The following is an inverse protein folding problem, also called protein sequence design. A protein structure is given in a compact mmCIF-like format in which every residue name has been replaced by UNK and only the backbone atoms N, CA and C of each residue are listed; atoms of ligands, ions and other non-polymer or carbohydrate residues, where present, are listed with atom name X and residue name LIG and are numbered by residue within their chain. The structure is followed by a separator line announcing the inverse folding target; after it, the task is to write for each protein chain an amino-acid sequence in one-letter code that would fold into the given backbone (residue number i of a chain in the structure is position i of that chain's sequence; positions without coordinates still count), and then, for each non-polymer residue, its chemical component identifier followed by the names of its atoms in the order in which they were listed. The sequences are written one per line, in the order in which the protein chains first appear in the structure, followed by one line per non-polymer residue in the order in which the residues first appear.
data_IF_306062962587
#
_entry.id   IF_306062962587
#
_cell.length_a   1.000
_cell.length_b   1.000
_cell.length_c   1.000
_cell.angle_alpha   90.00
_cell.angle_beta   90.00
_cell.angle_gamma   90.00
#
_symmetry.space_group_name_H-M   'P 1'
#
loop_
_entity.id
_entity.type
_entity.pdbx_description
1 polymer ?
#
# COMPACT_ATOMS: atom_id res chain seq x y z
N UNK A 1 -14.25 1.02 13.95
CA UNK A 1 -14.60 0.81 12.67
C UNK A 1 -14.02 -0.60 12.20
N UNK A 2 -13.79 -1.00 11.22
CA UNK A 2 -13.44 -2.43 11.21
C UNK A 2 -12.09 -2.07 10.75
N UNK A 3 -11.24 -3.18 11.41
CA UNK A 3 -9.86 -3.46 10.86
C UNK A 3 -9.52 -3.22 9.02
N UNK A 4 -8.23 -2.69 9.29
CA UNK A 4 -8.31 -3.34 7.67
C UNK A 4 -7.34 -4.19 7.54
N UNK A 5 -8.06 -4.89 6.13
CA UNK A 5 -7.72 -6.28 6.01
C UNK A 5 -6.73 -6.55 4.91
N UNK A 6 -5.73 -7.09 4.96
CA UNK A 6 -4.73 -7.53 3.66
C UNK A 6 -4.89 -8.00 3.36
N UNK A 7 -4.94 -8.22 1.70
CA UNK A 7 -5.25 -9.79 0.69
C UNK A 7 -4.42 -9.64 -0.43
N UNK A 8 -3.67 -10.61 -0.48
CA UNK A 8 -3.32 -11.54 -1.83
C UNK A 8 -2.01 -11.53 -0.87
N UNK A 9 -0.54 -11.43 -1.75
CA UNK A 9 0.78 -11.50 -1.50
C UNK A 9 1.60 -10.86 -2.41
N UNK A 10 2.95 -9.94 -1.58
CA UNK A 10 3.41 -9.45 -2.41
C UNK A 10 4.60 -10.18 -3.41
N UNK A 11 5.60 -9.09 -4.05
CA UNK A 11 5.94 -9.66 -5.44
C UNK A 11 7.21 -10.01 -4.06
N UNK A 12 8.01 -11.04 -4.07
CA UNK A 12 9.16 -11.33 -3.93
C UNK A 12 10.25 -10.21 -4.25
N UNK A 13 10.89 -9.43 -3.47
CA UNK A 13 12.32 -8.67 -3.72
C UNK A 13 13.38 -8.94 -3.85
N UNK A 14 14.54 -8.18 -4.39
CA UNK A 14 16.04 -9.18 -5.06
C UNK A 14 16.69 -8.95 -3.66
N UNK A 15 15.96 -8.93 -2.56
CA UNK A 15 16.29 -9.39 -0.91
C UNK A 15 15.99 -10.43 -0.73
N UNK A 16 15.09 -11.18 -1.42
CA UNK A 16 14.75 -12.16 -1.26
C UNK A 16 13.29 -12.00 0.15
N UNK A 17 12.91 -10.89 0.25
CA UNK A 17 11.64 -10.52 1.45
C UNK A 17 10.71 -10.51 0.34
N UNK A 18 9.71 -10.46 1.26
CA UNK A 18 7.89 -10.03 0.91
C UNK A 18 7.49 -9.52 1.51
N UNK A 19 7.59 -8.06 0.84
CA UNK A 19 7.28 -6.74 1.29
C UNK A 19 5.42 -6.68 1.64
N UNK A 20 4.73 -6.59 2.93
CA UNK A 20 3.23 -6.60 2.98
C UNK A 20 3.28 -5.19 3.52
N UNK A 21 1.57 -5.01 3.38
CA UNK A 21 1.04 -3.50 3.55
C UNK A 21 0.71 -3.69 5.05
N UNK A 22 0.36 -2.71 5.67
CA UNK A 22 -0.10 -2.55 7.09
C UNK A 22 -0.89 -1.27 7.39
N UNK A 23 -1.47 -1.31 8.36
CA UNK A 23 -1.48 -0.02 9.27
C UNK A 23 -1.37 0.93 10.51
N UNK A 24 -1.31 1.77 10.61
CA UNK A 24 -1.22 2.47 11.88
C UNK A 24 -2.81 3.00 12.39
N UNK A 25 -2.80 3.61 13.59
CA UNK A 25 -4.20 4.27 13.50
C UNK A 25 -5.61 4.00 13.49
N UNK A 26 -6.56 4.51 13.67
CA UNK A 26 -7.83 4.21 13.01
C UNK A 26 -8.51 4.73 11.75
N UNK A 27 -8.81 4.08 10.97
CA UNK A 27 -9.13 4.78 9.83
C UNK A 27 -10.95 5.29 9.57
N UNK A 28 -10.22 6.83 11.04
CA UNK A 28 -11.65 7.15 10.94
C UNK A 28 -10.97 9.31 10.97
N UNK A 29 -12.67 9.31 10.53
CA UNK A 29 -12.50 11.28 11.02
C UNK A 29 -12.14 11.66 11.97
N UNK A 30 -12.36 11.11 13.11
CA UNK A 30 -12.56 11.74 14.37
C UNK A 30 -11.03 11.21 14.85
N UNK A 31 -10.61 10.31 14.49
CA UNK A 31 -9.07 10.03 15.42
C UNK A 31 -8.22 10.65 14.65
N UNK A 32 -8.31 10.83 13.72
CA UNK A 32 -7.06 11.89 12.82
C UNK A 32 -5.60 11.26 12.91
N UNK A 33 -5.42 9.70 13.16
CA UNK A 33 -3.99 9.13 13.26
C UNK A 33 -4.06 8.19 12.81
N UNK A 34 -4.99 8.03 11.33
CA UNK A 34 -4.50 7.01 10.46
C UNK A 34 -3.04 7.10 9.43
N UNK A 35 -2.48 6.13 9.21
CA UNK A 35 -1.54 5.99 8.55
C UNK A 35 -1.36 4.62 8.13
N UNK A 36 -1.01 4.23 6.76
CA UNK A 36 -0.94 3.12 5.56
C UNK A 36 1.10 2.62 5.56
N UNK A 37 1.12 1.78 6.23
CA UNK A 37 2.60 1.14 6.56
C UNK A 37 2.85 0.70 5.38
N UNK A 38 4.44 -0.07 4.92
CA UNK A 38 5.06 -1.06 4.20
C UNK A 38 6.05 -1.62 4.93
N UNK A 39 6.31 -2.83 4.84
CA UNK A 39 7.18 -3.27 5.30
C UNK A 39 7.95 -4.27 4.50
N UNK A 40 9.62 -4.71 4.65
CA UNK A 40 10.35 -5.33 3.62
C UNK A 40 10.31 -5.48 2.50
N UNK A 41 10.17 -4.07 1.81
CA UNK A 41 10.09 -3.25 0.33
C UNK A 41 11.68 -3.29 0.93
N UNK A 42 12.33 -2.49 -0.70
CA UNK A 42 13.90 -2.33 -1.34
C UNK A 42 14.33 -1.10 -0.31
N UNK A 43 15.01 -1.53 0.67
CA UNK A 43 15.63 -0.03 1.50
C UNK A 43 16.27 0.86 0.58
N UNK A 44 16.29 2.11 0.89
CA UNK A 44 16.51 3.55 0.45
C UNK A 44 16.33 3.57 -0.98
N UNK A 45 15.01 2.97 -1.31
CA UNK A 45 13.98 3.27 -2.37
C UNK A 45 12.95 3.82 -2.47
N UNK A 46 12.68 4.56 -3.55
CA UNK A 46 11.46 5.73 -3.75
C UNK A 46 10.16 4.47 -3.77
N UNK A 47 9.18 4.98 -3.37
CA UNK A 47 7.77 4.12 -3.09
C UNK A 47 6.85 4.64 -3.16
N UNK A 48 5.70 4.55 -4.10
CA UNK A 48 4.35 5.45 -4.24
C UNK A 48 2.98 4.55 -3.49
N UNK A 49 2.33 5.07 -2.70
CA UNK A 49 1.32 4.19 -2.34
C UNK A 49 0.09 4.52 -3.72
N UNK A 50 -0.53 3.75 -4.21
CA UNK A 50 -1.37 3.72 -5.04
C UNK A 50 -3.05 2.86 -4.39
N UNK A 51 -4.26 3.45 -4.76
CA UNK A 51 -5.33 3.11 -4.10
C UNK A 51 -6.15 2.83 -5.53
N UNK A 52 -7.75 2.42 -5.39
CA UNK A 52 -8.41 2.21 -5.93
C UNK A 52 -9.89 1.97 -5.43
N UNK A 53 -10.94 2.26 -5.42
CA UNK A 53 -12.70 1.72 -4.98
C UNK A 53 -12.89 0.17 -5.30
N UNK A 54 -12.03 -0.42 -6.06
CA UNK A 54 -11.86 -2.06 -6.70
C UNK A 54 -10.81 -2.65 -6.52
N UNK A 55 -10.71 -4.12 -6.37
CA UNK A 55 -9.76 -4.90 -6.23
C UNK A 55 -9.66 -5.59 -8.00
N UNK A 56 -8.04 -6.16 -7.95
CA UNK A 56 -7.82 -6.94 -8.98
C UNK A 56 -7.30 -7.97 -8.18
N UNK A 57 -6.76 -9.24 -9.74
CA UNK A 57 -5.69 -10.10 -9.42
C UNK A 57 -5.13 -9.76 -10.86
N UNK A 58 -4.26 -8.62 -11.38
CA UNK A 58 -3.49 -8.80 -12.59
C UNK A 58 -2.48 -9.10 -12.66
N UNK A 59 -1.71 -9.49 -13.66
CA UNK A 59 -0.60 -9.95 -13.67
C UNK A 59 0.43 -8.27 -14.21
N UNK A 60 1.35 -8.27 -13.20
CA UNK A 60 1.94 -6.82 -13.12
C UNK A 60 3.04 -6.49 -13.45
N UNK A 61 4.25 -6.43 -14.11
CA UNK A 61 5.73 -6.23 -13.92
C UNK A 61 6.31 -7.31 -13.09
N UNK A 62 5.94 -8.84 -13.11
CA UNK A 62 6.54 -9.51 -12.57
C UNK A 62 5.91 -9.82 -11.26
N UNK A 63 4.72 -9.34 -10.80
CA UNK A 63 3.68 -9.91 -9.60
C UNK A 63 2.37 -8.92 -9.99
N UNK A 64 1.67 -8.82 -9.27
CA UNK A 64 0.26 -8.47 -9.71
C UNK A 64 -0.24 -7.68 -8.46
N UNK A 65 -0.74 -6.82 -9.55
CA UNK A 65 -1.89 -5.43 -9.16
C UNK A 65 -2.84 -6.15 -8.61
N UNK A 66 -2.88 -6.02 -7.27
CA UNK A 66 -3.78 -6.11 -6.36
C UNK A 66 -5.02 -5.52 -6.21
N UNK A 67 -5.65 -3.81 -7.24
CA UNK A 67 -6.32 -2.90 -7.24
C UNK A 67 -6.57 -2.75 -8.39
N UNK A 68 -7.78 -2.49 -8.96
CA UNK A 68 -8.15 -2.68 -10.50
C UNK A 68 -8.38 -0.91 -10.97
N UNK A 69 -8.33 -0.49 -11.95
CA UNK A 69 -8.28 0.81 -12.66
C UNK A 69 -10.08 1.40 -12.45
N UNK A 70 -9.79 2.76 -12.03
CA UNK A 70 -8.74 3.71 -12.45
C UNK A 70 -7.68 3.61 -10.91
N UNK A 71 -6.57 3.88 -11.23
CA UNK A 71 -5.35 4.03 -10.11
C UNK A 71 -5.28 5.41 -9.67
N UNK A 72 -5.62 5.32 -8.74
CA UNK A 72 -5.37 7.49 -7.96
C UNK A 72 -3.57 6.76 -7.47
N UNK A 73 -2.82 7.36 -7.79
CA UNK A 73 -1.31 7.57 -7.21
C UNK A 73 -1.17 8.61 -6.08
N UNK A 74 -0.46 8.41 -4.80
CA UNK A 74 -0.42 9.29 -4.07
C UNK A 74 1.08 9.95 -3.91
N UNK A 75 1.93 10.75 -3.27
CA UNK A 75 3.04 11.22 -2.98
C UNK A 75 3.97 10.18 -2.76
N UNK A 76 5.15 10.64 -3.61
CA UNK A 76 6.34 9.58 -3.38
C UNK A 76 7.22 9.85 -1.91
N UNK A 77 7.92 8.51 -1.26
CA UNK A 77 8.13 8.70 -0.04
C UNK A 77 9.56 7.97 -0.41
N UNK A 78 10.39 7.83 0.76
CA UNK A 78 11.48 6.93 0.46
C UNK A 78 11.70 5.95 1.42
N UNK A 79 12.08 4.98 1.64
CA UNK A 79 11.86 3.76 2.06
C UNK A 79 13.30 3.86 3.43
N UNK A 80 12.76 3.71 4.43
CA UNK A 80 14.22 3.92 5.34
C UNK A 80 14.92 2.66 4.94
N UNK A 81 16.54 2.09 6.04
CA UNK A 81 16.91 1.60 5.98
C UNK A 81 16.42 -0.03 6.40
N UNK A 82 15.68 -0.18 6.51
CA UNK A 82 14.48 -1.30 6.45
C UNK A 82 13.66 -1.69 5.29
N UNK A 83 13.58 -0.73 4.93
CA UNK A 83 12.53 -0.85 3.70
C UNK A 83 11.36 -0.57 4.15
N UNK A 84 11.38 0.62 5.09
CA UNK A 84 9.80 0.21 6.10
C UNK A 84 9.20 1.99 5.69
N UNK A 85 8.06 2.78 5.32
CA UNK A 85 7.34 3.90 5.48
C UNK A 85 6.27 3.67 5.83
N UNK A 86 5.77 4.67 7.42
CA UNK A 86 4.89 5.05 7.71
C UNK A 86 4.22 6.40 6.60
N UNK A 87 2.82 6.22 5.98
CA UNK A 87 1.99 7.03 5.13
C UNK A 87 1.30 7.75 5.74
N UNK A 88 1.73 8.70 6.41
CA UNK A 88 -0.15 9.12 7.04
C UNK A 88 -0.90 9.56 5.84
N UNK A 89 -2.18 9.52 6.12
CA UNK A 89 -3.17 9.13 5.17
C UNK A 89 -4.63 9.91 5.94
N UNK A 90 -4.85 11.28 5.50
CA UNK A 90 -5.99 11.98 6.07
C UNK A 90 -7.41 11.25 5.58
N UNK A 91 -8.40 10.98 6.55
CA UNK A 91 -9.76 10.08 6.87
C UNK A 91 -10.29 11.80 6.38
N UNK A 92 -11.60 11.54 5.38
CA UNK A 92 -12.16 12.81 5.23
C UNK A 92 -13.78 12.55 5.49
N UNK A 93 -13.99 13.22 6.00
CA UNK A 93 -15.98 12.97 6.31
C UNK A 93 -16.74 12.48 4.88
N UNK A 94 -16.22 12.74 3.95
CA UNK A 94 -16.78 12.56 2.60
C UNK A 94 -16.24 10.56 2.50
N UNK A 95 -15.37 10.13 2.73
CA UNK A 95 -14.80 8.83 2.43
C UNK A 95 -15.58 7.98 3.59
N UNK A 96 -16.65 7.75 4.39
CA UNK A 96 -16.94 7.66 5.97
C UNK A 96 -18.01 6.86 5.04
N UNK A 97 -17.76 5.25 5.70
CA UNK A 97 -19.20 4.29 5.17
C UNK A 97 -18.27 3.80 3.72
N UNK A 98 -17.61 4.43 3.02
CA UNK A 98 -16.47 3.57 2.05
C UNK A 98 -15.49 3.14 2.08
N UNK A 99 -15.31 1.97 1.40
CA UNK A 99 -13.61 1.02 0.93
C UNK A 99 -13.55 1.63 -0.24
N UNK A 100 -11.54 1.69 0.36
CA UNK A 100 -10.69 1.97 -0.81
C UNK A 100 -9.41 0.94 -0.52
N UNK A 101 -9.05 0.45 -1.59
CA UNK A 101 -8.15 -0.63 -1.51
C UNK A 101 -6.81 0.12 -1.50
N UNK A 102 -5.60 -0.36 -1.19
CA UNK A 102 -4.28 0.16 -1.56
C UNK A 102 -3.44 -1.15 -1.74
N UNK A 103 -1.90 -0.83 -2.63
CA UNK A 103 -1.06 -1.38 -2.87
C UNK A 103 0.02 0.06 -2.83
N UNK A 104 1.48 -0.66 -2.28
CA UNK A 104 2.61 0.01 -2.44
C UNK A 104 2.98 -0.60 -3.73
N UNK A 105 4.07 0.32 -4.53
CA UNK A 105 4.45 0.16 -5.77
C UNK A 105 5.96 1.02 -5.54
N UNK A 106 7.12 0.38 -4.87
CA UNK A 106 8.37 0.56 -5.19
C UNK A 106 8.77 0.77 -6.00
N UNK A 107 11.05 0.87 -5.91
CA UNK A 107 11.97 0.89 -6.89
C UNK A 107 12.38 -0.43 -6.28
N UNK A 108 12.87 -1.24 -7.27
CA UNK A 108 13.74 -2.35 -6.93
C UNK A 108 14.77 -2.97 -8.31
N UNK A 109 15.69 -1.84 -8.44
CA UNK A 109 16.32 -1.71 -9.09
C UNK A 109 17.11 -3.10 -10.01
N UNK A 110 17.50 -3.97 -8.92
CA UNK A 110 17.74 -5.58 -8.98
C UNK A 110 16.93 -6.09 -10.02
N UNK A 111 15.33 -6.19 -9.85
CA UNK A 111 14.68 -6.85 -10.43
C UNK A 111 14.62 -6.84 -12.04
N UNK A 112 14.15 -7.54 -12.09
CA UNK A 112 14.00 -7.22 -13.99
C UNK A 112 12.74 -6.93 -14.79
N UNK A 113 12.14 -6.29 -13.85
CA UNK A 113 11.43 -4.80 -14.04
C UNK A 113 11.62 -4.10 -13.28
N UNK A 114 12.51 -3.80 -12.27
CA UNK A 114 12.94 -2.45 -11.46
C UNK A 114 12.06 -2.31 -10.71
N UNK A 115 11.01 -3.37 -10.07
CA UNK A 115 9.99 -3.19 -9.63
C UNK A 115 9.39 -3.47 -8.43
N UNK A 116 9.21 -3.52 -7.09
CA UNK A 116 8.34 -4.57 -5.91
C UNK A 116 6.78 -3.77 -6.13
N UNK A 117 6.00 -4.95 -5.42
CA UNK A 117 4.64 -4.48 -5.42
C UNK A 117 4.55 -5.38 -3.80
N UNK A 118 3.96 -4.16 -3.47
CA UNK A 118 3.14 -5.45 -1.39
C UNK A 118 2.07 -6.51 -2.06
N UNK A 119 1.66 -6.67 -1.18
CA UNK A 119 0.12 -7.03 -0.95
C UNK A 119 -0.85 -6.07 -1.29
N UNK A 120 -2.03 -6.70 -1.11
CA UNK A 120 -3.33 -5.06 -1.37
C UNK A 120 -3.79 -5.12 0.44
N UNK A 121 -4.57 -3.95 0.39
CA UNK A 121 -4.94 -3.45 1.73
C UNK A 121 -6.67 -3.43 1.80
N UNK A 122 -7.33 -3.92 2.25
CA UNK A 122 -8.83 -3.25 1.74
C UNK A 122 -9.32 -2.78 3.38
N UNK A 123 -9.55 -0.69 2.95
CA UNK A 123 -9.68 -0.07 4.21
C UNK A 123 -11.39 0.43 4.09
N UNK A 124 -12.22 0.24 5.17
CA UNK A 124 -13.21 0.87 5.05
C UNK A 124 -13.60 1.85 5.97
N UNK A 125 -13.59 3.08 5.82
CA UNK A 125 -13.62 4.27 6.76
C UNK A 125 -15.05 4.29 7.64
N UNK A 126 -14.55 5.09 8.75
CA UNK A 126 -16.20 5.60 9.77
C UNK A 126 -15.73 6.44 10.12
N UNK A 127 -16.67 6.93 11.03
CA UNK A 127 -17.06 8.28 11.95
C UNK A 127 -15.85 7.93 13.59
#
# INVERSE_FOLDING_TARGET
CPTPTAYGTGKTNSNGWVPFASHSGTPSVSSADFALNVDLAMPSQPVILISSSSTSSNPFMGGTLWIAPPVTRHGVQILDSMGSVSYPFAVDGSMVGSTQYFQFWFRDPPDAHGVGLSDGLEVTYCD
#
